data_IF_233251925836
#
_entry.id   IF_233251925836
#
_cell.length_a   1.000
_cell.length_b   1.000
_cell.length_c   1.000
_cell.angle_alpha   90.00
_cell.angle_beta   90.00
_cell.angle_gamma   90.00
#
_symmetry.space_group_name_H-M   'P 1'
#
loop_
_entity.id
_entity.type
_entity.pdbx_description
1 polymer ?
#
# COMPACT_ATOMS: atom_id res chain seq x y z
N UNK A 1 16.84 -3.92 28.76
CA UNK A 1 17.45 -3.19 27.86
C UNK A 1 16.60 -1.79 27.42
N UNK A 2 17.29 -0.99 27.51
CA UNK A 2 16.70 0.37 27.57
C UNK A 2 16.55 1.00 26.11
N UNK A 3 15.36 1.05 26.01
CA UNK A 3 14.98 1.75 24.29
C UNK A 3 15.85 3.28 23.93
N UNK A 4 16.41 2.54 23.09
CA UNK A 4 17.96 3.53 22.75
C UNK A 4 17.18 4.81 21.90
N UNK A 5 15.64 4.50 21.39
CA UNK A 5 15.27 5.01 20.33
C UNK A 5 13.76 5.55 20.85
N UNK A 6 13.17 7.00 20.79
CA UNK A 6 11.50 6.94 20.62
C UNK A 6 10.73 6.92 19.25
N UNK A 7 10.10 6.21 18.85
CA UNK A 7 9.36 6.00 17.93
C UNK A 7 7.84 6.31 18.22
N UNK A 8 7.52 7.51 17.01
CA UNK A 8 5.94 8.23 17.57
C UNK A 8 5.46 8.07 15.76
N UNK A 9 3.93 7.97 15.85
CA UNK A 9 3.47 8.13 14.45
C UNK A 9 1.80 8.27 15.07
N UNK A 10 1.81 8.85 13.63
CA UNK A 10 0.27 9.64 13.98
C UNK A 10 -0.88 9.03 12.88
N UNK A 11 -1.74 8.23 12.67
CA UNK A 11 -2.52 8.23 11.64
C UNK A 11 -3.20 9.08 10.85
N UNK A 12 -2.51 9.80 9.54
CA UNK A 12 -3.43 10.67 8.80
C UNK A 12 -4.17 10.17 7.75
N UNK A 13 -4.45 8.89 7.74
CA UNK A 13 -5.68 8.18 6.64
C UNK A 13 -5.83 6.92 7.54
N UNK A 14 -7.18 6.43 7.72
CA UNK A 14 -7.70 5.30 8.15
C UNK A 14 -8.98 4.90 7.58
N UNK A 15 -9.45 3.26 7.33
CA UNK A 15 -10.64 2.65 6.45
C UNK A 15 -10.62 1.31 7.05
N UNK A 16 -11.79 1.09 6.86
CA UNK A 16 -12.40 0.02 7.46
C UNK A 16 -13.28 -0.79 6.27
N UNK A 17 -12.95 -2.35 6.55
CA UNK A 17 -14.31 -2.64 5.17
C UNK A 17 -15.90 -2.62 5.86
N UNK A 18 -16.58 -2.98 4.96
CA UNK A 18 -18.04 -2.75 5.58
C UNK A 18 -18.40 -3.58 6.56
N UNK A 19 -17.28 -5.31 6.49
CA UNK A 19 -17.84 -5.74 7.66
C UNK A 19 -17.23 -5.55 8.72
N UNK A 20 -16.52 -4.64 8.99
CA UNK A 20 -16.10 -4.12 10.46
C UNK A 20 -14.72 -5.04 10.12
N UNK A 21 -14.16 -6.25 9.71
CA UNK A 21 -13.10 -7.28 9.54
C UNK A 21 -11.76 -7.01 8.89
N UNK A 22 -11.59 -6.14 8.32
CA UNK A 22 -10.65 -5.56 7.88
C UNK A 22 -10.18 -3.58 7.53
N UNK A 23 -8.84 -3.73 8.24
CA UNK A 23 -8.87 -2.22 7.90
C UNK A 23 -7.53 -1.42 8.04
N UNK A 24 -7.15 -0.59 7.99
CA UNK A 24 -5.72 -0.11 7.37
C UNK A 24 -5.80 1.73 7.83
N UNK A 25 -4.49 1.83 8.09
CA UNK A 25 -4.24 3.04 8.52
C UNK A 25 -2.50 3.67 7.95
N UNK A 26 -2.34 4.77 7.60
CA UNK A 26 -1.45 5.42 7.02
C UNK A 26 -1.18 6.75 7.99
N UNK A 27 -0.24 6.89 7.59
CA UNK A 27 0.06 8.27 8.17
C UNK A 27 2.04 8.39 8.90
N UNK A 28 2.08 9.86 8.96
CA UNK A 28 3.33 9.79 9.57
C UNK A 28 4.45 9.54 10.72
N UNK A 29 5.73 8.92 10.79
CA UNK A 29 5.91 8.64 11.78
C UNK A 29 7.61 9.38 11.79
N UNK A 30 8.10 9.50 13.32
CA UNK A 30 9.30 10.08 13.83
C UNK A 30 9.98 9.60 14.30
N UNK A 31 11.13 9.36 14.48
CA UNK A 31 12.17 8.51 15.05
C UNK A 31 13.25 9.30 15.37
N UNK A 32 13.16 9.16 17.27
CA UNK A 32 14.49 10.05 17.69
C UNK A 32 15.31 9.00 18.66
N UNK A 33 16.33 9.19 17.88
CA UNK A 33 17.92 8.06 18.66
C UNK A 33 18.12 8.86 20.04
N UNK A 34 17.71 8.17 21.22
CA UNK A 34 17.98 9.25 22.13
C UNK A 34 19.53 8.47 23.33
N UNK A 35 20.27 8.30 22.49
CA UNK A 35 22.11 8.14 22.38
C UNK A 35 22.60 9.37 21.37
N UNK A 36 21.76 9.80 20.24
CA UNK A 36 22.14 11.19 19.60
C UNK A 36 21.08 11.93 19.77
N UNK A 37 21.42 12.72 21.15
CA UNK A 37 20.15 13.93 21.15
C UNK A 37 19.89 14.95 20.37
N UNK A 38 21.36 15.29 19.89
CA UNK A 38 21.29 16.34 19.12
C UNK A 38 21.41 16.18 17.78
N UNK A 39 21.23 14.65 17.21
CA UNK A 39 20.77 14.78 16.03
C UNK A 39 19.81 14.77 15.95
N UNK A 40 19.24 15.34 14.18
CA UNK A 40 17.76 15.61 13.59
C UNK A 40 17.08 14.61 13.53
N UNK A 41 15.46 14.42 14.04
CA UNK A 41 15.29 13.04 13.93
C UNK A 41 14.49 12.66 12.61
N UNK A 42 14.28 11.15 12.56
CA UNK A 42 14.21 10.86 11.01
C UNK A 42 12.50 10.47 11.06
N UNK A 43 11.97 10.99 9.72
CA UNK A 43 10.43 11.12 9.61
C UNK A 43 10.31 9.81 8.61
N UNK A 44 9.49 9.58 8.49
CA UNK A 44 9.20 8.68 7.42
C UNK A 44 7.33 8.62 7.42
N UNK A 45 6.76 7.81 6.35
CA UNK A 45 5.28 6.82 6.46
C UNK A 45 5.27 5.41 6.66
N UNK A 46 4.61 5.46 7.56
CA UNK A 46 4.07 3.95 8.02
C UNK A 46 2.33 3.64 7.23
N UNK A 47 2.62 2.22 6.89
CA UNK A 47 1.07 1.81 6.83
C UNK A 47 1.34 0.95 7.51
N UNK A 48 -0.40 0.29 8.23
CA UNK A 48 -0.32 -0.40 9.07
C UNK A 48 -1.81 -1.38 8.66
N UNK A 49 -2.25 -2.31 8.78
CA UNK A 49 -3.15 -3.60 8.06
C UNK A 49 -3.28 -4.12 9.21
N UNK A 50 -4.64 -4.19 9.58
CA UNK A 50 -5.72 -4.90 11.17
C UNK A 50 -6.44 -5.74 10.32
N UNK A 51 -6.37 -6.52 10.99
CA UNK A 51 -7.52 -7.76 11.05
C UNK A 51 -8.11 -7.89 12.58
N UNK A 52 -9.81 -7.54 12.35
CA UNK A 52 -10.63 -8.17 13.40
C UNK A 52 -11.08 -9.34 13.65
N UNK A 53 -10.52 -10.54 14.59
CA UNK A 53 -10.28 -11.75 15.02
C UNK A 53 -10.95 -11.69 16.51
N UNK A 54 -12.48 -12.62 16.83
CA UNK A 54 -12.56 -12.74 18.29
C UNK A 54 -12.12 -11.22 18.66
N UNK A 55 -13.37 -10.40 18.73
CA UNK A 55 -13.43 -9.55 19.57
C UNK A 55 -12.08 -8.36 19.72
N UNK A 56 -11.34 -8.92 18.81
CA UNK A 56 -9.81 -8.05 18.55
C UNK A 56 -9.24 -7.36 17.29
N UNK A 57 -8.53 -6.49 17.31
CA UNK A 57 -7.80 -5.99 16.33
C UNK A 57 -6.33 -6.70 16.52
N UNK A 58 -5.94 -7.23 15.67
CA UNK A 58 -4.30 -7.76 15.29
C UNK A 58 -3.57 -6.70 14.28
N UNK A 59 -2.46 -6.98 14.03
CA UNK A 59 -2.03 -6.28 13.33
C UNK A 59 -1.40 -7.31 12.28
N UNK A 60 -1.90 -7.48 10.93
CA UNK A 60 -1.85 -8.09 9.51
C UNK A 60 -0.27 -7.96 8.87
N UNK A 61 0.10 -6.70 8.77
CA UNK A 61 0.99 -6.12 8.14
C UNK A 61 1.64 -4.69 9.06
N UNK A 62 2.89 -4.62 8.68
CA UNK A 62 3.39 -2.82 9.20
C UNK A 62 4.43 -2.85 8.09
N UNK A 63 4.25 -1.96 7.18
CA UNK A 63 5.49 -1.22 6.44
C UNK A 63 6.12 0.20 6.66
N UNK A 64 7.20 0.69 6.26
CA UNK A 64 7.59 1.77 6.49
C UNK A 64 8.41 2.31 5.55
N UNK A 65 8.52 3.86 4.83
CA UNK A 65 8.97 4.18 3.67
C UNK A 65 9.86 5.42 4.76
N UNK A 66 11.02 6.07 4.43
CA UNK A 66 11.46 6.91 5.27
C UNK A 66 11.83 8.18 4.26
N UNK A 67 11.80 9.71 4.51
CA UNK A 67 12.29 10.77 3.37
C UNK A 67 12.42 11.81 4.47
N UNK A 68 13.03 13.14 4.30
CA UNK A 68 13.79 14.06 4.76
C UNK A 68 13.07 14.88 5.53
N UNK A 69 12.05 14.98 5.60
CA UNK A 69 11.31 16.26 6.50
C UNK A 69 9.97 15.89 7.06
N UNK A 70 9.40 16.70 8.37
CA UNK A 70 8.41 16.20 8.99
C UNK A 70 6.95 16.31 8.32
N UNK A 71 6.40 15.84 8.56
CA UNK A 71 4.73 15.91 7.67
C UNK A 71 3.66 15.76 9.11
N UNK A 72 3.16 17.22 9.01
CA UNK A 72 2.32 17.56 9.96
C UNK A 72 0.80 16.74 9.48
N UNK A 73 0.20 16.23 10.40
CA UNK A 73 -1.33 15.56 10.80
C UNK A 73 -1.74 16.73 11.40
N UNK A 74 -3.27 17.36 10.32
CA UNK A 74 -3.88 18.10 11.34
C UNK A 74 -5.38 17.59 12.00
N UNK A 75 -5.63 16.25 10.68
CA UNK A 75 -7.02 15.24 10.73
C UNK A 75 -6.27 14.00 10.15
N UNK A 76 -7.61 12.74 10.95
CA UNK A 76 -7.37 11.34 10.28
C UNK A 76 -8.53 11.82 9.69
N UNK A 77 -8.08 11.57 7.93
CA UNK A 77 -9.33 11.25 6.65
C UNK A 77 -9.45 9.92 6.36
N UNK A 78 -10.97 9.88 6.41
CA UNK A 78 -11.71 8.52 5.95
C UNK A 78 -11.67 9.06 4.41
N UNK A 79 -11.39 7.77 3.29
CA UNK A 79 -11.77 7.51 2.19
C UNK A 79 -13.23 7.97 2.16
N UNK A 80 -13.89 8.36 1.03
CA UNK A 80 -14.92 8.45 0.54
C UNK A 80 -15.50 8.02 -0.61
N UNK A 81 -15.88 6.40 -0.65
CA UNK A 81 -15.85 6.26 -2.24
C UNK A 81 -18.16 5.37 -1.45
N UNK A 82 -18.81 4.77 -2.77
CA UNK A 82 -19.63 4.24 -2.37
C UNK A 82 -19.88 2.73 -1.78
N UNK A 83 -19.45 2.74 -0.56
CA UNK A 83 -19.93 1.18 0.19
C UNK A 83 -21.52 0.50 -0.83
N UNK A 84 -20.72 -1.03 -0.64
CA UNK A 84 -21.92 -1.74 -1.10
C UNK A 84 -23.03 -1.95 0.23
N UNK A 85 -24.31 -1.25 -0.67
CA UNK A 85 -25.16 -1.57 0.29
C UNK A 85 -26.58 -2.76 1.11
N UNK A 86 -25.85 -3.67 0.55
CA UNK A 86 -26.32 -5.03 0.53
C UNK A 86 -25.63 -5.96 1.33
N UNK A 87 -25.06 -7.23 1.38
CA UNK A 87 -25.15 -8.31 2.17
C UNK A 87 -24.10 -8.04 2.50
N UNK A 88 -23.65 -7.86 4.02
CA UNK A 88 -22.41 -7.63 4.68
C UNK A 88 -21.26 -8.46 4.65
N UNK A 89 -21.35 -9.42 4.43
CA UNK A 89 -20.53 -10.57 4.73
C UNK A 89 -20.91 -11.72 3.83
N UNK A 90 -20.08 -11.87 2.97
CA UNK A 90 -20.32 -12.95 1.93
C UNK A 90 -19.68 -14.54 2.96
N UNK A 91 -20.67 -15.41 1.60
CA UNK A 91 -20.34 -16.92 2.45
C UNK A 91 -19.40 -17.37 1.54
N UNK A 92 -18.88 -18.30 1.94
CA UNK A 92 -17.33 -19.04 2.14
C UNK A 92 -16.76 -19.05 0.21
N UNK A 93 -18.19 -19.31 -0.62
CA UNK A 93 -17.95 -19.39 -2.03
C UNK A 93 -17.06 -18.33 -2.75
N UNK A 94 -18.47 -17.30 -2.22
CA UNK A 94 -18.55 -15.91 -2.85
C UNK A 94 -17.03 -14.87 -2.04
N UNK A 95 -16.69 -15.52 -1.07
CA UNK A 95 -15.43 -15.00 -0.66
C UNK A 95 -14.08 -15.78 -1.37
N UNK A 96 -13.47 -16.72 -1.28
CA UNK A 96 -13.18 -17.73 -2.29
C UNK A 96 -12.81 -16.68 -3.82
N UNK A 97 -14.13 -16.61 -4.41
CA UNK A 97 -14.19 -15.84 -6.05
C UNK A 97 -13.74 -14.50 -5.45
N UNK A 98 -13.97 -13.58 -4.47
CA UNK A 98 -13.76 -12.72 -4.28
C UNK A 98 -11.96 -12.20 -4.13
N UNK A 99 -11.76 -13.29 -3.00
CA UNK A 99 -9.85 -13.29 -3.25
C UNK A 99 -9.36 -13.73 -4.46
N UNK A 100 -9.51 -14.56 -5.13
CA UNK A 100 -9.82 -14.69 -6.89
C UNK A 100 -9.59 -13.70 -7.22
N UNK A 101 -10.62 -12.68 -7.91
CA UNK A 101 -10.61 -11.76 -8.38
C UNK A 101 -10.34 -11.10 -7.81
N UNK A 102 -9.49 -10.46 -6.80
CA UNK A 102 -8.39 -9.33 -6.43
C UNK A 102 -7.00 -10.15 -6.74
N UNK A 103 -6.69 -11.59 -6.27
CA UNK A 103 -5.29 -11.83 -6.94
C UNK A 103 -5.41 -11.57 -8.63
N UNK A 104 -6.61 -12.11 -9.28
CA UNK A 104 -6.34 -12.02 -10.80
C UNK A 104 -6.19 -10.63 -11.08
N UNK A 105 -6.62 -9.60 -10.58
CA UNK A 105 -6.81 -7.98 -10.86
C UNK A 105 -5.45 -7.34 -10.65
N UNK A 106 -4.87 -7.70 -9.05
CA UNK A 106 -3.33 -7.39 -9.49
C UNK A 106 -2.81 -8.38 -10.47
N UNK A 107 -2.39 -9.37 -10.66
CA UNK A 107 -1.54 -10.32 -11.63
C UNK A 107 -1.51 -9.20 -12.89
N UNK A 108 -2.72 -8.92 -13.47
CA UNK A 108 -3.44 -8.39 -14.24
C UNK A 108 -2.82 -7.00 -14.54
N UNK A 109 -2.70 -6.54 -13.23
CA UNK A 109 -2.08 -5.24 -13.44
C UNK A 109 -0.74 -5.16 -13.52
N UNK A 110 0.24 -5.97 -12.63
CA UNK A 110 1.50 -6.09 -12.78
C UNK A 110 2.10 -6.83 -14.15
N UNK A 111 1.12 -7.62 -14.87
CA UNK A 111 1.06 -8.19 -15.86
C UNK A 111 1.37 -6.95 -17.07
N UNK A 112 0.24 -5.78 -17.10
CA UNK A 112 0.18 -4.57 -17.67
C UNK A 112 1.36 -3.95 -17.16
N UNK A 113 2.00 -3.78 -16.62
CA UNK A 113 3.44 -3.22 -16.01
C UNK A 113 4.61 -3.59 -16.80
N UNK A 114 4.78 -4.84 -17.41
CA UNK A 114 6.03 -5.24 -18.18
C UNK A 114 5.69 -5.26 -19.28
N UNK A 115 4.33 -5.28 -20.13
CA UNK A 115 3.54 -5.12 -21.57
C UNK A 115 3.68 -3.16 -21.46
N UNK A 116 3.40 -2.91 -20.88
CA UNK A 116 3.34 -1.11 -20.87
C UNK A 116 4.12 -0.48 -20.17
N UNK A 117 4.29 0.77 -19.75
CA UNK A 117 5.15 1.45 -18.85
C UNK A 117 4.07 1.33 -17.51
N UNK A 118 4.78 1.27 -16.29
CA UNK A 118 3.78 1.32 -15.54
C UNK A 118 3.13 2.21 -15.10
N UNK A 119 3.33 3.48 -15.54
CA UNK A 119 2.13 4.79 -15.19
C UNK A 119 0.79 4.01 -15.78
N UNK A 120 1.14 4.12 -17.37
CA UNK A 120 -0.03 3.53 -18.32
C UNK A 120 -1.06 1.79 -17.24
N UNK A 121 -0.37 1.59 -16.65
CA UNK A 121 -0.57 0.27 -16.06
C UNK A 121 -1.76 0.55 -14.47
N UNK A 122 -0.89 1.85 -13.69
CA UNK A 122 -2.04 2.73 -12.65
C UNK A 122 -2.67 3.27 -12.85
N UNK A 123 -2.67 3.98 -14.49
CA UNK A 123 -4.15 4.85 -14.63
C UNK A 123 -5.04 4.06 -15.45
N UNK A 124 -5.31 2.58 -15.31
CA UNK A 124 -6.08 1.63 -15.36
C UNK A 124 -7.19 1.76 -13.86
N UNK A 125 -6.49 1.19 -12.61
CA UNK A 125 -6.93 1.05 -11.50
C UNK A 125 -6.86 1.60 -9.92
N UNK A 126 -6.04 2.75 -10.54
CA UNK A 126 -5.57 3.96 -8.99
C UNK A 126 -7.71 4.07 -8.51
N UNK A 127 -7.72 4.23 -7.56
CA UNK A 127 -8.33 4.82 -6.30
C UNK A 127 -8.16 6.44 -7.07
N UNK A 128 -9.50 7.41 -6.96
CA UNK A 128 -9.06 8.87 -7.46
C UNK A 128 -8.00 9.29 -6.04
N UNK A 129 -8.16 9.09 -4.97
CA UNK A 129 -7.57 9.27 -3.39
C UNK A 129 -6.30 8.49 -3.55
N UNK A 130 -5.59 7.62 -4.53
CA UNK A 130 -4.78 6.70 -4.51
C UNK A 130 -3.17 7.40 -3.43
N UNK A 131 -2.56 6.34 -2.75
CA UNK A 131 -1.81 6.92 -1.50
C UNK A 131 -0.57 6.02 -2.49
N UNK A 132 0.37 6.89 -2.97
CA UNK A 132 1.66 5.96 -3.71
C UNK A 132 2.88 6.05 -2.44
N UNK A 133 3.06 5.21 -1.89
CA UNK A 133 4.54 5.43 -1.11
C UNK A 133 5.89 4.93 -1.47
N UNK A 134 7.07 5.88 -1.64
CA UNK A 134 7.97 5.48 -2.29
C UNK A 134 9.09 6.14 -1.31
N UNK A 135 10.20 5.54 -1.03
CA UNK A 135 11.10 5.51 0.04
C UNK A 135 12.05 6.79 -0.79
N UNK A 136 12.47 8.28 -0.08
CA UNK A 136 12.91 8.74 -0.29
C UNK A 136 11.83 10.19 -0.76
N UNK A 137 10.57 9.88 -0.41
CA UNK A 137 9.80 10.79 -0.81
C UNK A 137 8.36 10.78 0.19
N UNK A 138 8.08 12.02 0.42
CA UNK A 138 6.59 11.88 1.09
C UNK A 138 5.58 11.46 0.33
N UNK A 139 4.45 11.27 1.08
CA UNK A 139 3.62 10.49 0.33
C UNK A 139 2.86 11.16 -0.95
N UNK A 140 2.53 10.44 -2.04
CA UNK A 140 2.16 10.93 -3.02
C UNK A 140 0.60 10.40 -3.54
N UNK A 141 -0.26 11.55 -3.07
CA UNK A 141 -1.49 11.38 -3.09
C UNK A 141 -2.31 11.89 -3.65
N UNK A 142 -3.53 11.14 -4.83
CA UNK A 142 -4.09 11.83 -5.84
C UNK A 142 -3.57 10.79 -7.13
N UNK A 143 -4.30 10.74 -7.94
CA UNK A 143 -3.52 10.12 -9.35
C UNK A 143 -3.42 11.28 -10.10
N UNK A 144 -3.49 12.50 -10.37
CA UNK A 144 -2.96 13.79 -10.59
C UNK A 144 -1.23 13.29 -10.41
N UNK A 145 -1.11 13.59 -9.25
CA UNK A 145 0.15 13.89 -8.31
C UNK A 145 1.04 12.39 -8.67
N UNK A 146 0.25 11.02 -8.38
CA UNK A 146 0.89 9.68 -9.05
C UNK A 146 1.52 9.64 -10.78
N UNK A 147 0.51 10.23 -11.43
CA UNK A 147 0.72 10.41 -12.66
C UNK A 147 1.82 11.14 -13.13
N UNK A 148 1.99 12.36 -12.61
CA UNK A 148 3.23 13.25 -12.68
C UNK A 148 4.19 12.80 -11.80
N UNK A 149 4.44 12.08 -10.92
CA UNK A 149 5.25 11.64 -10.62
C UNK A 149 5.86 10.73 -11.53
N UNK A 150 5.28 9.55 -11.84
CA UNK A 150 5.57 8.45 -12.93
C UNK A 150 6.25 8.69 -13.99
N UNK A 151 5.72 10.06 -14.63
CA UNK A 151 5.72 10.72 -16.05
C UNK A 151 7.58 11.21 -16.00
N UNK A 152 8.02 10.88 -14.79
CA UNK A 152 9.30 11.37 -14.94
C UNK A 152 10.37 10.13 -15.43
N UNK A 153 9.87 9.36 -15.94
CA UNK A 153 10.66 8.36 -15.81
C UNK A 153 9.83 7.12 -16.58
N UNK A 154 10.08 6.70 -18.05
CA UNK A 154 9.29 5.30 -18.40
C UNK A 154 9.43 3.90 -17.30
N UNK A 155 9.21 3.81 -16.15
CA UNK A 155 9.70 1.94 -15.57
C UNK A 155 8.87 1.49 -16.10
N UNK A 156 9.14 0.00 -15.93
CA UNK A 156 8.58 -1.13 -16.58
C UNK A 156 8.44 -2.05 -15.09
N UNK A 157 7.71 -2.71 -14.93
CA UNK A 157 7.41 -3.83 -13.47
C UNK A 157 7.18 -5.20 -13.81
N UNK A 158 8.12 -6.05 -13.55
CA UNK A 158 7.71 -7.76 -13.81
C UNK A 158 7.59 -8.42 -12.44
N UNK A 159 6.84 -8.87 -12.63
CA UNK A 159 6.40 -9.96 -10.84
C UNK A 159 4.97 -10.30 -10.64
N UNK A 160 4.70 -9.94 -9.70
CA UNK A 160 2.75 -9.92 -9.40
C UNK A 160 2.68 -10.31 -7.92
N UNK A 161 1.47 -10.32 -7.24
CA UNK A 161 0.70 -11.13 -6.15
C UNK A 161 1.63 -12.33 -5.47
N UNK A 162 1.90 -12.66 -4.34
CA UNK A 162 1.84 -14.08 -3.78
C UNK A 162 0.55 -14.13 -3.40
N UNK A 163 0.19 -13.17 -2.64
CA UNK A 163 -1.20 -13.55 -1.65
C UNK A 163 -2.18 -12.27 -2.14
N UNK A 164 -3.55 -12.53 -1.73
CA UNK A 164 -4.48 -11.86 -1.52
C UNK A 164 -5.32 -12.26 -0.45
N UNK A 165 -5.57 -11.42 0.13
CA UNK A 165 -6.42 -11.34 1.55
C UNK A 165 -7.93 -10.22 1.14
N UNK A 166 -8.84 -10.85 1.73
CA UNK A 166 -10.63 -10.36 1.16
C UNK A 166 -11.31 -9.97 2.48
N UNK A 167 -11.63 -8.85 2.53
CA UNK A 167 -12.58 -8.99 4.02
C UNK A 167 -14.03 -9.23 3.68
N UNK A 168 -14.69 -9.87 4.66
CA UNK A 168 -16.16 -10.66 4.82
C UNK A 168 -16.86 -9.62 3.55
N UNK A 169 -16.81 -8.93 3.53
CA UNK A 169 -17.62 -7.85 2.74
C UNK A 169 -17.62 -7.69 1.09
N UNK A 170 -16.54 -8.45 0.99
CA UNK A 170 -16.08 -8.18 -0.07
C UNK A 170 -15.18 -6.83 -1.09
N UNK A 171 -15.62 -5.96 -0.31
CA UNK A 171 -15.27 -4.65 -0.66
C UNK A 171 -14.56 -3.88 -0.47
N UNK A 172 -13.39 -4.72 0.29
CA UNK A 172 -11.52 -4.15 1.05
C UNK A 172 -10.97 -5.46 0.97
N UNK A 173 -9.47 -5.70 0.38
CA UNK A 173 -8.48 -6.51 0.47
C UNK A 173 -7.25 -6.04 0.15
N UNK A 174 -6.10 -6.57 0.25
CA UNK A 174 -4.74 -6.51 0.20
C UNK A 174 -4.54 -7.49 -0.59
N UNK A 175 -3.34 -7.00 -1.04
CA UNK A 175 -2.38 -8.05 -1.89
C UNK A 175 -0.94 -7.44 -2.02
N UNK A 176 0.04 -8.66 -1.55
CA UNK A 176 1.54 -8.35 -1.06
C UNK A 176 2.34 -9.52 -2.10
N UNK A 177 3.66 -9.06 -2.04
CA UNK A 177 4.30 -10.43 -3.15
C UNK A 177 5.74 -9.45 -3.51
N UNK A 178 6.41 -9.77 -4.64
CA UNK A 178 7.59 -9.08 -5.02
C UNK A 178 7.36 -8.65 -6.65
N UNK A 179 7.86 -7.82 -6.86
CA UNK A 179 7.92 -6.98 -8.01
C UNK A 179 9.93 -6.44 -8.88
N UNK A 180 9.90 -6.76 -9.61
CA UNK A 180 11.64 -6.29 -10.54
C UNK A 180 11.02 -4.80 -10.83
N UNK A 181 11.67 -3.82 -10.57
CA UNK A 181 11.23 -2.80 -11.73
C UNK A 181 12.59 -2.21 -12.62
N UNK A 182 12.26 -1.96 -13.49
CA UNK A 182 13.35 -1.69 -14.62
C UNK A 182 13.24 0.05 -15.27
N UNK A 183 14.25 1.09 -15.03
CA UNK A 183 14.29 1.97 -15.10
C UNK A 183 14.80 1.97 -16.89
N UNK A 184 15.30 3.09 -17.70
CA UNK A 184 15.25 2.91 -19.24
C UNK A 184 17.25 3.15 -18.88
N UNK A 185 17.16 2.20 -19.82
CA UNK A 185 19.31 2.38 -20.02
C UNK A 185 19.69 1.65 -18.45
N UNK A 186 19.10 0.87 -17.36
CA UNK A 186 19.22 0.41 -16.04
C UNK A 186 19.81 -1.09 -16.84
N UNK A 187 21.09 -1.13 -15.98
CA UNK A 187 21.86 -2.12 -16.18
C UNK A 187 20.95 -3.76 -15.63
N UNK A 188 20.49 -3.63 -14.17
CA UNK A 188 20.10 -4.69 -13.59
C UNK A 188 18.55 -3.41 -13.16
N UNK A 189 17.63 -4.43 -12.86
CA UNK A 189 16.40 -4.56 -12.55
C UNK A 189 16.50 -3.98 -11.06
N UNK A 190 15.55 -3.57 -10.22
CA UNK A 190 15.84 -3.37 -8.81
C UNK A 190 14.20 -4.03 -7.92
N UNK A 191 14.69 -5.24 -6.94
CA UNK A 191 14.19 -5.79 -6.44
C UNK A 191 13.28 -5.33 -5.28
N UNK A 192 11.61 -5.10 -5.26
CA UNK A 192 10.93 -4.93 -4.29
C UNK A 192 9.64 -5.92 -3.74
N UNK A 193 9.68 -5.75 -2.62
CA UNK A 193 8.49 -6.17 -1.77
C UNK A 193 7.49 -5.12 -1.61
N UNK A 194 6.63 -5.62 -1.89
CA UNK A 194 5.10 -4.34 -2.11
C UNK A 194 3.79 -4.86 -0.99
N UNK A 195 3.24 -4.09 -0.47
CA UNK A 195 2.07 -3.95 0.03
C UNK A 195 1.14 -3.25 -0.86
N UNK A 196 -0.09 -3.90 -1.20
CA UNK A 196 -0.90 -3.09 -2.06
C UNK A 196 -2.46 -3.41 -1.56
N UNK A 197 -3.13 -1.58 -1.49
CA UNK A 197 -4.66 -2.03 -0.44
C UNK A 197 -5.46 -1.57 -1.44
N UNK A 198 -6.19 -2.81 -1.20
CA UNK A 198 -7.87 -2.39 -2.80
C UNK A 198 -8.64 -1.86 -2.06
N UNK A 199 -9.75 -1.30 -2.47
CA UNK A 199 -11.43 -1.15 -2.10
C UNK A 199 -11.96 -1.88 -3.39
N UNK A 200 -13.46 -2.02 -3.68
CA UNK A 200 -14.09 -2.53 -4.58
C UNK A 200 -15.37 -1.91 -4.41
N UNK A 201 -15.67 -0.20 -4.65
CA UNK A 201 -17.22 0.60 -5.23
C UNK A 201 -17.98 -0.53 -5.02
N UNK A 202 -19.49 0.04 -4.86
CA UNK A 202 -20.45 -0.82 -5.27
C UNK A 202 -20.66 -0.59 -6.49
N UNK A 203 -20.68 -2.05 -7.67
CA UNK A 203 -20.74 -2.07 -9.15
C UNK A 203 -19.18 -1.63 -9.51
N UNK A 204 -18.74 -1.60 -9.06
CA UNK A 204 -17.18 -1.00 -10.00
C UNK A 204 -16.29 -2.03 -9.52
N UNK A 205 -15.58 -2.52 -10.12
CA UNK A 205 -13.86 -3.09 -10.68
C UNK A 205 -13.32 -2.53 -9.21
N UNK A 206 -12.08 -3.73 -8.38
CA UNK A 206 -11.26 -3.41 -7.67
C UNK A 206 -10.66 -1.99 -8.00
N UNK A 207 -10.25 -0.91 -7.22
CA UNK A 207 -9.51 0.29 -7.46
C UNK A 207 -7.98 0.18 -6.35
N UNK A 208 -7.10 0.29 -6.62
CA UNK A 208 -5.93 0.54 -5.74
C UNK A 208 -6.15 1.90 -4.64
N UNK A 209 -6.56 1.78 -3.55
CA UNK A 209 -5.93 2.62 -2.87
C UNK A 209 -4.31 2.91 -2.13
N UNK A 210 -3.87 2.33 -1.94
CA UNK A 210 -2.96 2.50 -1.67
C UNK A 210 -1.62 1.86 -2.22
N UNK A 211 -0.54 1.68 -2.46
CA UNK A 211 0.89 1.21 -2.92
C UNK A 211 1.49 1.52 -1.98
N UNK A 212 2.95 0.46 -1.93
CA UNK A 212 4.03 0.63 -1.15
C UNK A 212 4.67 -0.33 -1.53
N UNK A 213 6.45 0.04 -1.90
CA UNK A 213 7.39 -1.00 -2.44
C UNK A 213 8.50 -0.52 -1.86
N UNK A 214 9.53 -1.47 -1.36
CA UNK A 214 10.12 -1.40 -0.49
C UNK A 214 11.33 -1.91 -0.86
N UNK A 215 12.71 -1.63 -1.52
CA UNK A 215 13.70 -1.99 -2.09
C UNK A 215 13.95 -3.32 -1.32
N UNK A 216 14.46 -4.23 -1.91
CA UNK A 216 15.16 -5.31 -1.08
C UNK A 216 16.68 -5.53 -1.54
N UNK A 217 17.48 -5.54 -0.20
CA UNK A 217 18.88 -6.21 -0.75
C UNK A 217 19.50 -6.65 -1.86
N UNK A 218 20.04 -6.47 -2.39
CA UNK A 218 20.73 -7.05 -3.71
C UNK A 218 20.92 -8.34 -3.04
N UNK A 219 20.38 -9.60 -3.83
CA UNK A 219 20.45 -10.87 -3.73
C UNK A 219 22.05 -11.38 -3.79
N UNK A 220 22.56 -11.70 -2.69
CA UNK A 220 23.56 -11.97 -2.86
C UNK A 220 24.32 -13.33 -3.53
N UNK A 221 25.44 -12.90 -4.24
CA UNK A 221 25.46 -14.27 -4.98
C UNK A 221 25.99 -15.34 -3.83
N UNK A 222 25.19 -16.61 -4.53
CA UNK A 222 26.11 -17.89 -3.56
C UNK A 222 26.85 -18.04 -3.96
#
# INVERSE_FOLDING_TARGET
PENEAALTWVPAVADVSTAGDLGWTAGPWTLRMKNQPKAPPLYGQYVSIWRHVDSTWELAADLGIMYGKETRVDSVVTPAYRRPTGKVVLDEDELKAARHSLFATDSAFSDAGDSVTMVAAYAKVMAEDIHLLLNGKPPIVGRAAVMAQMDKAPLYMHGGPDTAIVAKSGDMGYTYGTIEVTAPNATQPVDYTYVRIWRRPAGEAWQLALDIAIPRPPRKEK
#
